data_IF_473983021680
#
_entry.id   IF_473983021680
#
_cell.length_a   1.000
_cell.length_b   1.000
_cell.length_c   1.000
_cell.angle_alpha   90.00
_cell.angle_beta   90.00
_cell.angle_gamma   90.00
#
_symmetry.space_group_name_H-M   'P 1'
#
loop_
_entity.id
_entity.type
_entity.pdbx_description
1 polymer ?
#
# COMPACT_ATOMS: atom_id res chain seq x y z
N UNK A 1 -28.74 30.08 -25.87
CA UNK A 1 -27.90 30.47 -24.55
C UNK A 1 -28.10 29.53 -23.13
N UNK A 2 -27.09 29.33 -23.03
CA UNK A 2 -27.03 28.05 -21.72
C UNK A 2 -25.10 26.86 -21.98
N UNK A 3 -24.21 27.66 -22.02
CA UNK A 3 -22.95 26.54 -22.00
C UNK A 3 -22.83 26.30 -20.77
N UNK A 4 -22.88 24.72 -20.90
CA UNK A 4 -21.84 24.04 -19.53
C UNK A 4 -20.66 23.47 -19.97
N UNK A 5 -19.31 24.71 -19.00
CA UNK A 5 -18.34 24.59 -19.44
C UNK A 5 -18.04 23.59 -18.49
N UNK A 6 -17.35 22.59 -19.14
CA UNK A 6 -16.44 21.31 -18.45
C UNK A 6 -14.99 21.32 -18.29
N UNK A 7 -15.06 21.93 -16.89
CA UNK A 7 -13.96 22.05 -15.90
C UNK A 7 -13.19 20.95 -15.59
N UNK A 8 -11.87 20.71 -16.61
CA UNK A 8 -10.82 19.51 -16.60
C UNK A 8 -10.06 20.58 -15.18
N UNK A 9 -9.86 19.92 -14.25
CA UNK A 9 -8.61 19.93 -13.23
C UNK A 9 -7.51 19.00 -13.81
N UNK A 10 -6.43 19.58 -14.41
CA UNK A 10 -5.12 18.67 -14.60
C UNK A 10 -4.84 18.70 -13.44
N UNK A 11 -4.67 18.31 -12.29
CA UNK A 11 -3.79 17.94 -11.05
C UNK A 11 -2.35 17.65 -11.40
N UNK A 12 -2.01 19.14 -11.19
CA UNK A 12 -0.17 19.01 -11.93
C UNK A 12 0.50 18.41 -10.56
N UNK A 13 0.91 17.12 -10.56
CA UNK A 13 1.89 16.56 -9.47
C UNK A 13 3.13 17.79 -9.16
N UNK A 14 3.31 18.67 -10.35
CA UNK A 14 4.80 19.29 -9.98
C UNK A 14 4.51 20.82 -8.91
N UNK A 15 3.00 21.13 -8.69
CA UNK A 15 3.19 21.89 -7.65
C UNK A 15 3.01 21.72 -6.25
N UNK A 16 2.70 20.26 -6.07
CA UNK A 16 3.33 19.59 -4.83
C UNK A 16 3.72 19.23 -4.51
N UNK A 17 5.08 19.18 -5.37
CA UNK A 17 6.91 18.55 -4.92
C UNK A 17 7.46 20.12 -4.69
N UNK A 18 7.15 21.05 -5.24
CA UNK A 18 7.69 22.56 -4.54
C UNK A 18 7.09 22.59 -3.45
N UNK A 19 5.75 22.44 -2.94
CA UNK A 19 5.29 22.76 -1.53
C UNK A 19 5.90 21.99 -0.21
N UNK A 20 6.46 20.53 -0.96
CA UNK A 20 7.11 19.43 0.24
C UNK A 20 8.55 20.57 0.42
N UNK A 21 9.14 20.69 -0.43
CA UNK A 21 10.48 21.06 -0.73
C UNK A 21 10.58 22.52 0.26
N UNK A 22 9.66 23.07 0.08
CA UNK A 22 9.79 23.81 1.07
C UNK A 22 9.56 24.11 2.81
N UNK A 23 8.50 23.09 2.46
CA UNK A 23 7.72 22.65 4.01
C UNK A 23 9.20 21.31 4.56
N UNK A 24 10.01 21.19 3.81
CA UNK A 24 11.49 20.07 4.50
C UNK A 24 12.66 21.36 4.64
N UNK A 25 12.67 22.56 4.05
CA UNK A 25 13.74 23.45 4.38
C UNK A 25 13.29 24.30 5.34
N UNK A 26 11.97 24.29 5.54
CA UNK A 26 11.67 25.14 7.26
C UNK A 26 11.67 24.38 8.07
N UNK A 27 11.80 23.21 7.92
CA UNK A 27 11.94 21.98 8.90
C UNK A 27 13.44 21.80 9.61
N UNK A 28 14.28 22.26 8.33
CA UNK A 28 15.95 22.28 8.43
C UNK A 28 16.55 23.14 9.24
N UNK A 29 15.71 24.51 9.54
CA UNK A 29 16.49 25.52 10.07
C UNK A 29 15.60 25.70 11.67
N UNK A 30 16.65 24.35 12.45
CA UNK A 30 16.63 24.88 14.01
C UNK A 30 17.97 25.05 14.33
N UNK A 31 18.91 26.42 14.98
CA UNK A 31 19.67 26.68 15.12
C UNK A 31 20.56 25.95 16.15
N UNK A 32 21.79 25.33 15.26
CA UNK A 32 22.62 24.69 15.83
C UNK A 32 23.63 25.81 17.14
N UNK A 33 22.57 25.71 18.28
CA UNK A 33 22.97 26.32 19.67
C UNK A 33 24.08 25.82 20.12
N UNK A 34 25.17 25.75 19.36
CA UNK A 34 26.68 25.75 20.53
C UNK A 34 26.64 25.87 21.54
N UNK A 35 26.18 25.17 22.39
CA UNK A 35 26.20 25.19 23.46
C UNK A 35 27.71 25.02 24.23
N UNK A 36 28.62 25.93 24.00
CA UNK A 36 29.83 25.44 24.80
C UNK A 36 29.91 25.08 26.32
N UNK A 37 29.11 24.30 26.77
CA UNK A 37 29.24 23.72 28.14
C UNK A 37 30.17 23.05 28.53
N UNK A 38 31.43 23.45 28.73
CA UNK A 38 32.70 23.16 29.85
C UNK A 38 32.76 21.54 30.54
N UNK A 39 32.82 20.79 29.70
CA UNK A 39 32.82 19.23 29.72
C UNK A 39 33.04 18.67 31.22
N UNK A 40 32.94 18.21 31.72
CA UNK A 40 33.51 17.61 33.09
C UNK A 40 32.28 16.37 33.28
N UNK A 41 32.78 14.94 33.08
CA UNK A 41 32.35 13.79 33.16
C UNK A 41 31.91 13.02 31.81
N UNK A 42 32.12 11.54 32.31
CA UNK A 42 32.28 10.63 31.31
C UNK A 42 30.65 10.24 30.87
N UNK A 43 30.03 10.38 31.67
CA UNK A 43 28.38 9.56 31.57
C UNK A 43 27.52 10.58 30.72
N UNK A 44 28.02 11.83 30.02
CA UNK A 44 27.13 12.98 29.52
C UNK A 44 27.55 12.31 27.77
N UNK A 45 28.58 12.16 27.59
CA UNK A 45 29.25 11.66 26.22
C UNK A 45 28.52 10.89 25.47
N UNK A 46 27.80 9.81 26.57
CA UNK A 46 27.46 8.52 25.40
C UNK A 46 25.92 8.42 25.63
N UNK A 47 25.19 9.86 26.28
CA UNK A 47 23.96 9.94 26.07
C UNK A 47 23.81 10.85 24.54
N UNK A 48 24.68 11.61 24.67
CA UNK A 48 25.21 12.32 23.38
C UNK A 48 25.15 11.50 22.02
N UNK A 49 26.09 10.67 22.31
CA UNK A 49 26.48 9.62 21.07
C UNK A 49 25.43 8.57 21.00
N UNK A 50 24.78 8.40 21.76
CA UNK A 50 22.93 7.42 21.24
C UNK A 50 22.04 8.26 21.16
N UNK A 51 22.14 9.61 21.21
CA UNK A 51 21.28 10.67 20.70
C UNK A 51 21.44 10.14 18.98
N UNK A 52 22.81 10.63 18.79
CA UNK A 52 23.01 11.21 17.28
C UNK A 52 23.38 9.76 16.50
N UNK A 53 23.43 8.76 16.95
CA UNK A 53 22.85 7.27 16.76
C UNK A 53 21.31 7.15 16.47
N UNK A 54 20.58 8.10 17.53
CA UNK A 54 18.66 7.60 17.04
C UNK A 54 18.70 8.66 15.97
N UNK A 55 19.13 10.19 15.77
CA UNK A 55 18.66 10.67 15.04
C UNK A 55 19.25 10.08 13.24
N UNK A 56 20.63 9.68 13.11
CA UNK A 56 20.29 8.66 12.08
C UNK A 56 20.32 7.38 11.73
N UNK A 57 19.61 7.03 12.52
CA UNK A 57 18.93 5.98 12.19
C UNK A 57 17.48 6.60 11.74
N UNK A 58 17.13 7.39 12.20
CA UNK A 58 15.39 8.15 11.74
C UNK A 58 16.06 8.33 10.81
N UNK A 59 16.97 9.24 9.99
CA UNK A 59 17.26 9.67 8.93
C UNK A 59 17.13 8.52 7.50
N UNK A 60 17.79 7.18 8.21
CA UNK A 60 18.24 5.90 7.21
C UNK A 60 17.05 5.21 6.80
N UNK A 61 16.16 6.00 7.61
CA UNK A 61 14.93 4.95 7.76
C UNK A 61 13.60 5.57 7.06
N UNK A 62 13.22 6.87 7.21
CA UNK A 62 13.01 7.93 6.16
C UNK A 62 13.37 7.50 4.56
N UNK A 63 14.63 7.78 4.42
CA UNK A 63 15.44 7.77 3.57
C UNK A 63 14.90 6.11 2.77
N UNK A 64 14.95 4.89 3.55
CA UNK A 64 14.68 3.91 2.90
C UNK A 64 12.94 3.61 2.67
N UNK A 65 12.54 4.38 3.08
CA UNK A 65 10.79 4.36 2.79
C UNK A 65 10.73 5.33 1.55
N UNK A 66 11.44 6.29 1.32
CA UNK A 66 11.22 7.19 0.22
C UNK A 66 11.87 6.44 -1.13
N UNK A 67 12.74 5.26 -0.78
CA UNK A 67 13.50 4.62 -1.84
C UNK A 67 12.73 3.44 -2.70
N UNK A 68 12.11 2.96 -1.39
CA UNK A 68 10.99 1.80 -1.27
C UNK A 68 9.92 2.22 -2.25
N UNK A 69 8.96 3.94 -2.04
CA UNK A 69 8.28 4.35 -2.69
C UNK A 69 8.21 4.97 -3.97
N UNK A 70 9.72 5.04 -4.37
CA UNK A 70 10.28 5.60 -5.21
C UNK A 70 10.21 4.55 -6.42
N UNK A 71 10.46 2.90 -5.81
CA UNK A 71 11.38 1.93 -6.36
C UNK A 71 9.67 1.29 -7.10
N UNK A 72 8.77 1.46 -5.86
CA UNK A 72 6.81 1.29 -6.20
C UNK A 72 6.79 2.26 -7.14
N UNK A 73 7.03 3.27 -7.66
CA UNK A 73 6.25 4.13 -8.29
C UNK A 73 7.01 3.89 -9.79
N UNK A 74 8.32 3.72 -9.57
CA UNK A 74 9.52 3.41 -11.48
C UNK A 74 8.29 1.65 -11.68
N UNK A 75 8.19 0.73 -10.47
CA UNK A 75 7.57 -0.02 -10.85
C UNK A 75 6.08 -0.50 -11.36
N UNK A 76 5.27 0.49 -11.46
CA UNK A 76 3.98 0.62 -12.05
C UNK A 76 4.06 1.78 -13.49
N UNK A 77 5.40 2.07 -14.00
CA UNK A 77 5.76 2.42 -15.20
C UNK A 77 4.81 2.19 -16.60
N UNK A 78 3.67 2.16 -16.59
CA UNK A 78 3.16 2.40 -18.03
C UNK A 78 2.80 0.99 -18.76
N UNK A 79 1.54 1.00 -19.13
CA UNK A 79 0.49 0.14 -20.04
C UNK A 79 0.16 2.14 -20.74
N UNK A 80 0.74 1.59 -22.08
CA UNK A 80 0.14 2.87 -23.04
C UNK A 80 -0.99 2.36 -23.56
N UNK A 81 -2.05 2.77 -23.34
CA UNK A 81 -3.23 2.88 -23.78
C UNK A 81 -3.30 3.62 -25.02
N UNK A 82 -3.66 3.32 -26.31
CA UNK A 82 -3.13 4.12 -27.70
C UNK A 82 -4.96 4.54 -27.27
N UNK A 83 -4.57 6.23 -27.40
CA UNK A 83 -6.01 6.72 -27.16
C UNK A 83 -6.74 6.98 -28.39
N UNK A 84 -8.22 5.63 -28.48
CA UNK A 84 -8.73 5.66 -29.25
C UNK A 84 -10.05 6.72 -29.04
N UNK A 85 -10.33 7.03 -30.20
CA UNK A 85 -12.15 8.02 -29.65
C UNK A 85 -12.79 7.54 -29.01
N UNK A 86 -13.18 7.80 -28.10
CA UNK A 86 -14.21 7.21 -26.79
C UNK A 86 -15.46 7.14 -27.43
N UNK A 87 -16.44 6.13 -28.27
CA UNK A 87 -17.47 6.21 -28.11
C UNK A 87 -17.27 4.64 -27.58
N UNK A 88 -18.40 4.53 -26.66
CA UNK A 88 -18.60 3.55 -25.72
C UNK A 88 -19.43 2.98 -26.51
N UNK A 89 -18.62 1.64 -27.13
CA UNK A 89 -19.57 0.89 -27.82
C UNK A 89 -20.12 -0.41 -27.02
N UNK A 90 -21.32 -0.77 -26.66
CA UNK A 90 -22.04 -1.57 -26.29
C UNK A 90 -21.43 -2.89 -26.32
N UNK A 91 -21.72 -3.62 -25.70
CA UNK A 91 -21.25 -5.29 -25.79
C UNK A 91 -22.37 -5.88 -27.29
N UNK A 92 -23.54 -5.49 -27.14
CA UNK A 92 -24.28 -5.44 -27.99
C UNK A 92 -23.75 -5.01 -29.49
N UNK A 93 -23.63 -3.80 -29.86
CA UNK A 93 -23.18 -2.72 -30.84
C UNK A 93 -22.01 -3.83 -31.33
N UNK A 94 -21.41 -4.60 -30.81
CA UNK A 94 -19.75 -5.60 -30.96
C UNK A 94 -20.37 -6.64 -31.45
N UNK A 95 -21.36 -7.32 -31.15
CA UNK A 95 -22.01 -8.63 -31.64
C UNK A 95 -22.14 -8.34 -33.27
N UNK A 96 -22.51 -7.01 -33.93
CA UNK A 96 -22.85 -6.49 -35.19
C UNK A 96 -21.62 -6.17 -35.82
N UNK A 97 -21.02 -5.79 -35.32
CA UNK A 97 -19.58 -5.00 -35.49
C UNK A 97 -18.42 -6.87 -35.48
N UNK A 98 -18.52 -7.35 -35.00
CA UNK A 98 -17.76 -8.37 -34.85
C UNK A 98 -18.47 -9.68 -34.70
N UNK A 99 -19.22 -10.11 -35.90
CA UNK A 99 -20.18 -11.07 -35.73
C UNK A 99 -19.30 -12.63 -35.79
N UNK A 100 -17.94 -12.55 -36.52
CA UNK A 100 -17.30 -13.75 -36.73
C UNK A 100 -17.11 -14.07 -35.04
N UNK A 101 -16.18 -13.17 -34.30
CA UNK A 101 -15.90 -13.51 -33.25
C UNK A 101 -17.07 -13.77 -32.22
N UNK A 102 -18.21 -13.10 -32.46
CA UNK A 102 -19.67 -13.84 -31.34
C UNK A 102 -20.27 -15.09 -32.01
N UNK A 103 -20.08 -15.52 -33.07
CA UNK A 103 -20.22 -16.57 -34.01
C UNK A 103 -19.25 -17.85 -33.39
N UNK A 104 -18.17 -17.30 -33.17
CA UNK A 104 -17.18 -18.22 -32.79
C UNK A 104 -17.49 -18.44 -30.89
N UNK A 105 -17.56 -17.78 -30.26
CA UNK A 105 -18.16 -17.54 -28.84
C UNK A 105 -19.38 -18.99 -28.79
N UNK A 106 -20.72 -18.48 -29.44
CA UNK A 106 -21.74 -19.62 -29.59
C UNK A 106 -21.71 -20.63 -30.02
N UNK A 107 -20.46 -20.80 -30.71
CA UNK A 107 -19.94 -22.41 -31.43
C UNK A 107 -19.26 -23.03 -30.16
N UNK A 108 -18.39 -22.01 -29.08
CA UNK A 108 -17.62 -22.35 -28.28
C UNK A 108 -18.64 -22.75 -26.96
N UNK A 109 -20.04 -21.80 -26.80
CA UNK A 109 -20.95 -22.41 -25.76
C UNK A 109 -21.55 -23.26 -25.86
N UNK A 110 -21.99 -23.22 -27.56
CA UNK A 110 -22.75 -24.89 -27.88
C UNK A 110 -21.80 -26.68 -27.55
N UNK A 111 -20.39 -26.03 -27.93
CA UNK A 111 -19.13 -26.76 -27.82
C UNK A 111 -19.30 -27.44 -26.14
N UNK A 112 -20.16 -26.65 -25.36
CA UNK A 112 -19.97 -27.06 -23.75
C UNK A 112 -21.43 -27.30 -23.25
N UNK A 113 -22.11 -26.81 -23.54
CA UNK A 113 -23.70 -27.16 -23.34
C UNK A 113 -23.97 -28.62 -24.24
N UNK A 114 -23.93 -29.82 -23.12
CA UNK A 114 -23.80 -30.40 -23.84
C UNK A 114 -24.77 -31.09 -23.63
N UNK A 115 -26.45 -30.39 -22.70
CA UNK A 115 -27.55 -30.88 -22.80
C UNK A 115 -28.60 -30.43 -23.18
N UNK A 116 -27.72 -28.92 -24.63
CA UNK A 116 -29.00 -28.12 -25.05
C UNK A 116 -29.39 -27.27 -24.40
N UNK A 117 -29.44 -27.32 -23.30
CA UNK A 117 -30.18 -25.99 -22.25
C UNK A 117 -30.19 -24.54 -21.76
N UNK A 118 -29.48 -24.05 -23.01
CA UNK A 118 -28.93 -22.73 -23.82
C UNK A 118 -28.12 -21.78 -22.60
N UNK A 119 -27.51 -22.91 -21.60
CA UNK A 119 -26.81 -22.57 -20.07
C UNK A 119 -25.89 -23.55 -20.00
N UNK A 120 -25.06 -22.56 -19.42
CA UNK A 120 -23.54 -24.05 -19.19
C UNK A 120 -23.73 -24.12 -17.80
N UNK A 121 -23.84 -24.78 -17.22
CA UNK A 121 -23.59 -25.46 -15.57
C UNK A 121 -22.30 -25.53 -15.14
N UNK A 122 -21.81 -25.53 -13.89
CA UNK A 122 -20.94 -26.31 -13.37
C UNK A 122 -20.64 -27.94 -13.33
N UNK A 123 -21.24 -27.94 -13.34
CA UNK A 123 -20.84 -29.66 -13.90
C UNK A 123 -20.40 -29.94 -15.56
N UNK A 124 -20.68 -29.48 -16.56
CA UNK A 124 -20.75 -29.34 -18.10
C UNK A 124 -19.35 -28.59 -18.15
N UNK A 125 -19.03 -27.53 -17.36
CA UNK A 125 -17.93 -26.86 -17.21
C UNK A 125 -16.56 -27.69 -17.31
N UNK A 126 -17.17 -28.24 -16.19
CA UNK A 126 -16.00 -29.24 -15.28
C UNK A 126 -15.58 -30.18 -16.01
N UNK A 127 -16.88 -31.03 -16.85
CA UNK A 127 -16.89 -31.84 -18.11
C UNK A 127 -15.81 -31.85 -18.94
N UNK A 128 -15.92 -30.72 -19.79
CA UNK A 128 -15.29 -29.94 -20.49
C UNK A 128 -13.72 -29.83 -20.47
N UNK A 129 -13.26 -29.35 -19.55
CA UNK A 129 -12.38 -29.29 -18.78
C UNK A 129 -11.32 -30.57 -18.98
N UNK A 130 -11.98 -31.29 -18.48
CA UNK A 130 -11.72 -32.74 -18.30
C UNK A 130 -11.52 -33.51 -20.03
N UNK A 131 -11.97 -33.44 -20.31
CA UNK A 131 -12.34 -34.14 -21.79
C UNK A 131 -11.67 -33.79 -22.57
N UNK A 132 -12.52 -32.55 -23.20
CA UNK A 132 -12.04 -31.82 -23.77
C UNK A 132 -10.67 -31.01 -24.19
N UNK A 133 -10.51 -30.48 -22.99
CA UNK A 133 -9.03 -29.79 -22.39
C UNK A 133 -7.82 -30.30 -21.97
N UNK A 134 -8.46 -31.59 -21.17
CA UNK A 134 -7.32 -32.42 -20.81
C UNK A 134 -6.74 -31.93 -19.77
N UNK A 135 -7.47 -30.95 -18.78
CA UNK A 135 -6.90 -30.32 -17.62
C UNK A 135 -6.46 -31.16 -16.75
N UNK A 136 -5.40 -31.15 -15.84
CA UNK A 136 -5.08 -31.70 -14.65
C UNK A 136 -5.69 -30.64 -13.27
N UNK A 137 -6.13 -31.91 -12.13
CA UNK A 137 -6.93 -31.40 -11.61
C UNK A 137 -6.76 -29.84 -10.38
N UNK A 138 -5.12 -29.44 -10.44
CA UNK A 138 -5.29 -28.57 -9.49
C UNK A 138 -5.51 -27.53 -9.79
N UNK A 139 -5.93 -26.94 -10.94
CA UNK A 139 -6.05 -25.96 -11.62
C UNK A 139 -7.53 -26.03 -11.79
N UNK A 140 -8.40 -26.90 -11.74
CA UNK A 140 -10.07 -26.98 -12.28
C UNK A 140 -10.86 -25.91 -11.35
N UNK A 141 -10.78 -26.23 -10.01
CA UNK A 141 -11.51 -25.16 -9.13
C UNK A 141 -11.02 -23.59 -9.16
N UNK A 142 -10.05 -23.39 -9.82
CA UNK A 142 -10.07 -22.23 -9.74
C UNK A 142 -10.63 -21.45 -11.05
N UNK A 143 -10.15 -22.32 -12.46
CA UNK A 143 -10.66 -22.06 -13.45
C UNK A 143 -12.35 -22.07 -13.61
N UNK A 144 -12.98 -23.03 -12.91
CA UNK A 144 -13.92 -23.35 -12.97
C UNK A 144 -14.84 -22.09 -11.98
N UNK A 145 -14.11 -21.28 -10.88
CA UNK A 145 -14.36 -20.28 -10.32
C UNK A 145 -14.22 -19.02 -11.50
N UNK A 146 -13.04 -19.05 -12.05
CA UNK A 146 -13.32 -17.36 -12.96
C UNK A 146 -14.68 -17.68 -13.99
N UNK A 147 -14.98 -18.57 -14.32
CA UNK A 147 -15.38 -18.52 -14.94
C UNK A 147 -17.48 -18.68 -14.90
N UNK A 148 -17.49 -19.27 -13.53
CA UNK A 148 -18.62 -19.12 -12.76
C UNK A 148 -18.98 -17.73 -12.00
N UNK A 149 -17.16 -17.34 -11.38
CA UNK A 149 -18.36 -16.53 -10.19
C UNK A 149 -18.87 -16.96 -9.43
N UNK A 150 -20.04 -16.30 -8.99
CA UNK A 150 -21.35 -16.49 -8.28
C UNK A 150 -22.60 -16.88 -8.83
N UNK A 151 -22.61 -17.08 -10.42
CA UNK A 151 -23.33 -17.44 -11.18
C UNK A 151 -23.17 -18.92 -11.27
N UNK A 152 -24.47 -19.92 -11.57
CA UNK A 152 -24.27 -21.11 -11.73
C UNK A 152 -24.71 -21.78 -13.21
N UNK A 153 -25.36 -20.80 -14.02
CA UNK A 153 -25.78 -21.13 -15.22
C UNK A 153 -25.45 -19.81 -16.43
N UNK A 154 -23.83 -20.33 -16.95
CA UNK A 154 -23.76 -19.06 -18.02
C UNK A 154 -24.53 -19.32 -19.34
N UNK A 155 -25.02 -18.36 -19.91
CA UNK A 155 -25.35 -17.91 -21.21
C UNK A 155 -24.34 -17.74 -22.11
N UNK A 156 -24.98 -18.11 -23.60
CA UNK A 156 -23.94 -17.40 -24.68
C UNK A 156 -23.68 -15.72 -24.60
N UNK A 157 -24.62 -14.98 -24.06
CA UNK A 157 -24.46 -13.63 -23.92
C UNK A 157 -24.00 -13.34 -22.65
N UNK A 158 -23.88 -14.00 -21.43
CA UNK A 158 -22.91 -13.87 -20.45
C UNK A 158 -21.58 -14.10 -20.85
N UNK A 159 -21.41 -15.42 -21.73
CA UNK A 159 -20.27 -15.34 -22.25
C UNK A 159 -19.12 -14.63 -23.15
N UNK A 160 -20.46 -13.73 -24.03
CA UNK A 160 -19.61 -12.63 -25.05
C UNK A 160 -19.64 -11.74 -24.12
N UNK A 161 -20.36 -10.92 -23.15
CA UNK A 161 -20.02 -10.13 -22.22
C UNK A 161 -18.43 -10.32 -21.41
N UNK A 162 -18.55 -11.05 -20.62
CA UNK A 162 -17.48 -12.05 -20.06
C UNK A 162 -16.06 -11.68 -21.19
N UNK A 163 -15.94 -11.93 -22.23
CA UNK A 163 -14.91 -11.76 -23.31
C UNK A 163 -15.07 -10.46 -23.73
N UNK A 164 -16.01 -9.97 -23.98
CA UNK A 164 -16.02 -8.31 -24.51
C UNK A 164 -15.27 -7.60 -23.15
N UNK A 165 -15.24 -7.91 -22.03
CA UNK A 165 -14.55 -6.97 -20.87
C UNK A 165 -13.14 -7.61 -20.80
N UNK A 166 -12.96 -8.68 -21.29
CA UNK A 166 -11.36 -9.10 -20.96
C UNK A 166 -10.54 -8.02 -21.40
N UNK A 167 -9.49 -8.32 -20.64
CA UNK A 167 -8.27 -7.18 -21.27
C UNK A 167 -7.70 -7.97 -22.70
N UNK A 168 -7.61 -9.56 -22.77
CA UNK A 168 -7.55 -10.32 -23.80
C UNK A 168 -7.94 -9.80 -25.32
N UNK A 169 -8.88 -9.31 -25.12
CA UNK A 169 -9.49 -8.57 -26.74
C UNK A 169 -9.04 -7.17 -26.77
N UNK A 170 -8.31 -6.81 -25.57
CA UNK A 170 -7.58 -5.56 -26.29
C UNK A 170 -5.99 -5.63 -26.54
N UNK A 171 -5.82 -7.38 -27.06
CA UNK A 171 -4.24 -7.55 -26.89
C UNK A 171 -3.77 -6.54 -28.35
N UNK A 172 -2.86 -6.14 -28.49
CA UNK A 172 -1.98 -5.80 -29.57
C UNK A 172 -1.57 -7.16 -30.27
N UNK A 173 -1.52 -7.00 -31.47
CA UNK A 173 -0.13 -8.02 -32.50
C UNK A 173 0.99 -7.89 -31.48
N UNK A 174 1.59 -7.27 -30.71
CA UNK A 174 3.17 -8.04 -30.23
C UNK A 174 2.54 -8.97 -29.07
N UNK A 175 2.02 -8.31 -28.10
CA UNK A 175 1.47 -9.41 -27.08
C UNK A 175 0.43 -10.37 -27.62
N UNK A 176 0.17 -10.44 -28.70
CA UNK A 176 -0.60 -12.00 -29.01
C UNK A 176 0.94 -12.57 -29.57
N UNK A 177 1.39 -12.17 -30.43
CA UNK A 177 2.78 -12.77 -30.85
C UNK A 177 3.74 -13.31 -29.42
N UNK A 178 4.06 -12.48 -28.45
CA UNK A 178 4.87 -13.05 -27.17
C UNK A 178 3.84 -14.32 -26.63
N UNK A 179 2.84 -14.05 -26.39
CA UNK A 179 1.61 -15.67 -26.24
C UNK A 179 1.88 -16.51 -26.80
N UNK A 180 2.32 -16.22 -28.48
CA UNK A 180 2.27 -17.77 -29.38
C UNK A 180 3.87 -18.09 -29.24
N UNK A 181 4.58 -17.36 -29.17
CA UNK A 181 5.94 -17.35 -29.04
C UNK A 181 6.39 -18.42 -27.37
N UNK A 182 5.95 -17.60 -26.35
CA UNK A 182 6.56 -17.93 -25.06
C UNK A 182 5.81 -19.10 -24.99
N UNK A 183 4.09 -18.77 -24.48
CA UNK A 183 3.22 -20.22 -24.29
C UNK A 183 3.09 -21.21 -25.01
N UNK A 184 2.31 -20.64 -26.15
CA UNK A 184 1.64 -21.67 -27.14
C UNK A 184 3.16 -22.39 -27.56
N UNK A 185 4.28 -21.80 -27.69
CA UNK A 185 5.96 -22.65 -27.90
C UNK A 185 5.45 -22.71 -29.81
N UNK A 186 4.79 -21.76 -30.16
CA UNK A 186 4.90 -22.00 -31.63
C UNK A 186 5.81 -20.88 -32.31
N UNK A 187 6.85 -21.01 -32.80
CA UNK A 187 7.24 -19.32 -33.27
C UNK A 187 7.60 -19.82 -34.77
N UNK A 188 7.40 -20.47 -35.30
CA UNK A 188 7.10 -20.88 -36.80
C UNK A 188 6.13 -20.09 -37.48
N UNK A 189 5.11 -19.62 -36.23
CA UNK A 189 3.84 -18.59 -37.48
C UNK A 189 4.24 -17.04 -36.86
N UNK A 190 4.85 -16.96 -36.00
CA UNK A 190 5.37 -15.48 -35.84
C UNK A 190 5.66 -14.98 -36.99
N UNK A 191 5.68 -15.16 -37.90
CA UNK A 191 6.05 -14.03 -39.37
C UNK A 191 4.83 -13.84 -40.10
N UNK A 192 3.70 -14.96 -39.87
CA UNK A 192 2.47 -14.88 -40.63
C UNK A 192 1.71 -13.91 -39.38
N UNK A 193 1.49 -13.70 -38.40
CA UNK A 193 0.98 -13.36 -37.54
C UNK A 193 1.04 -11.90 -37.79
N UNK A 194 2.62 -11.82 -37.77
CA UNK A 194 2.60 -10.24 -38.07
C UNK A 194 2.05 -10.16 -39.18
N UNK A 195 2.32 -10.47 -40.85
CA UNK A 195 2.21 -9.82 -41.94
C UNK A 195 1.00 -9.60 -41.66
N UNK A 196 -0.05 -10.71 -41.21
CA UNK A 196 -1.88 -10.59 -41.32
C UNK A 196 -2.56 -9.42 -40.08
N UNK A 197 -1.16 -8.96 -38.99
CA UNK A 197 -1.89 -7.80 -38.10
C UNK A 197 -2.76 -8.73 -37.17
N UNK A 198 -2.68 -9.77 -36.72
CA UNK A 198 -3.26 -10.62 -36.01
C UNK A 198 -3.49 -9.91 -34.17
N UNK A 199 -4.43 -9.44 -33.99
CA UNK A 199 -4.56 -8.66 -32.28
C UNK A 199 -5.08 -9.88 -31.84
N UNK A 200 -6.04 -9.19 -30.30
CA UNK A 200 -6.64 -9.94 -29.34
C UNK A 200 -8.42 -10.50 -29.76
N UNK A 201 -8.80 -10.01 -30.66
CA UNK A 201 -10.20 -10.12 -31.08
C UNK A 201 -10.60 -10.84 -31.84
N UNK A 202 -9.06 -11.70 -32.05
CA UNK A 202 -9.36 -13.22 -33.13
C UNK A 202 -9.00 -14.31 -32.55
N UNK A 203 -9.22 -14.14 -31.08
CA UNK A 203 -8.54 -15.17 -30.10
C UNK A 203 -9.92 -16.20 -29.95
N UNK A 204 -11.32 -15.61 -30.02
CA UNK A 204 -12.16 -16.62 -29.78
C UNK A 204 -12.37 -17.43 -31.04
N UNK A 205 -12.23 -16.73 -32.25
CA UNK A 205 -11.79 -17.70 -33.71
C UNK A 205 -11.06 -18.85 -33.85
N UNK A 206 -9.82 -18.31 -32.67
CA UNK A 206 -8.86 -19.70 -32.49
C UNK A 206 -9.12 -20.92 -31.91
N UNK A 207 -10.22 -20.45 -31.29
CA UNK A 207 -10.73 -21.41 -30.01
C UNK A 207 -11.69 -22.68 -30.68
N UNK A 208 -12.19 -21.98 -32.14
CA UNK A 208 -13.45 -22.86 -32.38
C UNK A 208 -12.54 -24.02 -32.76
N UNK A 209 -13.04 -25.45 -32.80
CA UNK A 209 -12.77 -27.13 -33.40
C UNK A 209 -12.47 -26.73 -34.90
N UNK A 210 -13.27 -26.47 -35.65
CA UNK A 210 -12.87 -26.42 -37.18
C UNK A 210 -12.97 -24.72 -37.48
N UNK A 211 -11.41 -24.26 -37.18
CA UNK A 211 -11.24 -23.29 -37.40
C UNK A 211 -10.81 -23.00 -39.28
N UNK A 212 -11.73 -22.69 -39.90
CA UNK A 212 -11.12 -22.21 -41.56
C UNK A 212 -10.13 -21.17 -41.00
N UNK A 213 -10.44 -20.14 -40.28
CA UNK A 213 -9.46 -19.16 -40.09
C UNK A 213 -7.92 -19.42 -39.94
N UNK A 214 -7.70 -20.79 -39.03
CA UNK A 214 -6.31 -21.11 -38.67
C UNK A 214 -5.59 -21.92 -40.08
N UNK A 215 -6.55 -22.49 -40.77
CA UNK A 215 -6.52 -23.68 -42.04
C UNK A 215 -6.01 -22.47 -43.31
N UNK A 216 -7.46 -21.38 -43.60
CA UNK A 216 -7.00 -21.05 -44.74
C UNK A 216 -6.42 -19.48 -44.97
N UNK A 217 -6.60 -19.10 -43.68
CA UNK A 217 -5.50 -17.25 -43.40
C UNK A 217 -3.80 -17.89 -43.08
N UNK A 218 -4.22 -18.43 -41.73
CA UNK A 218 -2.60 -18.58 -40.95
C UNK A 218 -2.09 -19.80 -41.48
N UNK A 219 -2.59 -21.02 -42.12
CA UNK A 219 -1.75 -21.98 -43.25
C UNK A 219 -1.48 -22.98 -42.27
N UNK A 220 -1.65 -23.36 -40.99
CA UNK A 220 -1.27 -24.40 -40.58
C UNK A 220 -1.68 -25.48 -39.94
N UNK A 221 -1.00 -26.39 -41.60
CA UNK A 221 -1.36 -27.67 -42.16
C UNK A 221 -1.16 -28.77 -40.84
N UNK A 222 -0.45 -28.87 -40.39
CA UNK A 222 -0.11 -29.38 -39.26
C UNK A 222 -1.30 -29.90 -37.90
N UNK A 223 -2.17 -30.82 -37.95
CA UNK A 223 -3.06 -31.05 -36.97
C UNK A 223 -3.01 -30.69 -35.77
N UNK A 224 -1.75 -31.15 -35.17
CA UNK A 224 -1.22 -31.02 -33.73
C UNK A 224 -1.00 -29.48 -33.42
N UNK A 225 -0.30 -28.89 -34.32
CA UNK A 225 -0.10 -27.22 -33.57
C UNK A 225 -1.49 -26.42 -34.07
N UNK A 226 -2.62 -27.20 -34.76
CA UNK A 226 -4.18 -26.56 -34.55
C UNK A 226 -4.83 -26.94 -33.43
N UNK A 227 -4.61 -27.94 -32.95
CA UNK A 227 -5.08 -28.60 -31.63
C UNK A 227 -4.93 -27.72 -30.46
N UNK A 228 -3.43 -27.89 -30.40
CA UNK A 228 -2.45 -27.03 -29.49
C UNK A 228 -2.91 -25.54 -29.52
N UNK A 229 -2.91 -24.69 -30.60
CA UNK A 229 -3.33 -23.31 -30.31
C UNK A 229 -4.57 -23.39 -30.57
N UNK A 230 -5.58 -23.34 -30.71
CA UNK A 230 -6.72 -24.10 -30.11
C UNK A 230 -7.33 -24.35 -28.90
N UNK A 231 -7.11 -25.16 -27.92
CA UNK A 231 -6.81 -25.37 -26.45
C UNK A 231 -5.70 -25.13 -25.77
N UNK A 232 -5.20 -23.25 -26.37
CA UNK A 232 -4.17 -22.27 -25.57
C UNK A 232 -5.18 -20.80 -25.50
N UNK A 233 -6.08 -21.16 -26.81
CA UNK A 233 -6.66 -19.59 -27.43
C UNK A 233 -8.22 -20.25 -26.28
N UNK A 234 -8.84 -20.73 -26.31
CA UNK A 234 -9.54 -21.66 -25.57
C UNK A 234 -9.60 -20.96 -24.07
N UNK A 235 -8.56 -21.75 -23.49
CA UNK A 235 -7.94 -21.31 -22.21
C UNK A 235 -7.85 -19.98 -21.90
N UNK A 236 -7.50 -19.09 -22.86
CA UNK A 236 -7.81 -17.59 -22.44
C UNK A 236 -8.70 -16.86 -22.84
N UNK A 237 -9.65 -17.37 -23.61
CA UNK A 237 -11.19 -16.89 -23.54
C UNK A 237 -11.99 -17.21 -22.83
N UNK A 238 -11.80 -18.29 -22.26
CA UNK A 238 -12.71 -19.12 -20.78
C UNK A 238 -12.30 -18.47 -19.93
N UNK A 239 -11.08 -18.63 -19.50
CA UNK A 239 -10.60 -18.27 -18.39
C UNK A 239 -10.03 -17.15 -17.79
N UNK A 240 -9.37 -16.46 -18.95
CA UNK A 240 -8.47 -14.84 -18.78
C UNK A 240 -7.31 -15.19 -19.27
N UNK A 241 -6.18 -14.95 -19.25
CA UNK A 241 -4.75 -15.14 -19.50
C UNK A 241 -3.78 -14.59 -18.31
N UNK A 242 -3.01 -15.54 -18.02
CA UNK A 242 -2.71 -15.28 -16.17
C UNK A 242 -1.11 -15.18 -16.99
N UNK A 243 -0.76 -13.58 -16.59
CA UNK A 243 0.77 -13.07 -16.14
C UNK A 243 1.14 -14.10 -15.60
N UNK A 244 2.39 -14.98 -15.65
CA UNK A 244 3.26 -15.44 -15.32
C UNK A 244 4.17 -14.53 -13.73
N UNK A 245 4.04 -13.16 -14.18
CA UNK A 245 4.45 -12.03 -13.19
C UNK A 245 3.50 -11.70 -12.36
N UNK A 246 2.04 -12.43 -12.16
CA UNK A 246 1.50 -12.18 -10.89
C UNK A 246 2.07 -12.73 -9.72
N UNK A 247 2.57 -13.66 -10.05
CA UNK A 247 3.42 -14.84 -8.59
C UNK A 247 4.71 -13.24 -8.52
N UNK A 248 5.59 -12.57 -9.47
CA UNK A 248 6.04 -11.80 -8.91
C UNK A 248 5.26 -10.55 -8.08
N UNK A 249 4.30 -10.27 -8.51
CA UNK A 249 3.33 -8.89 -8.08
C UNK A 249 3.17 -9.78 -6.24
N UNK A 250 2.47 -11.07 -5.93
CA UNK A 250 2.44 -11.87 -5.12
C UNK A 250 3.43 -12.14 -4.32
N UNK A 251 4.92 -12.11 -4.77
CA UNK A 251 6.28 -12.15 -3.89
C UNK A 251 6.53 -10.49 -3.67
N UNK A 252 6.04 -9.48 -4.52
CA UNK A 252 6.51 -8.08 -4.01
C UNK A 252 5.67 -7.60 -2.96
N UNK A 253 4.49 -7.99 -2.70
CA UNK A 253 3.32 -7.86 -2.09
C UNK A 253 4.01 -8.59 -0.51
N UNK A 254 4.33 -9.81 -0.73
CA UNK A 254 4.35 -10.21 0.23
C UNK A 254 5.72 -10.11 1.13
N UNK A 255 7.28 -9.16 0.19
CA UNK A 255 8.16 -8.61 0.85
C UNK A 255 7.48 -7.36 1.52
N UNK A 256 6.59 -6.60 0.71
CA UNK A 256 6.20 -5.25 1.37
C UNK A 256 5.34 -5.33 2.81
N UNK A 257 4.70 -6.14 3.21
CA UNK A 257 4.27 -6.76 4.16
C UNK A 257 5.33 -7.40 5.64
N UNK A 258 6.18 -8.25 4.72
CA UNK A 258 7.10 -8.34 5.88
C UNK A 258 8.03 -6.83 6.27
N UNK A 259 8.13 -6.36 5.45
CA UNK A 259 8.80 -4.84 5.37
C UNK A 259 8.19 -3.84 6.49
N UNK A 260 6.22 -3.48 6.36
CA UNK A 260 5.75 -2.84 7.16
C UNK A 260 5.71 -3.78 8.41
N UNK A 261 5.68 -4.56 9.10
CA UNK A 261 5.37 -5.60 10.12
C UNK A 261 6.88 -5.57 11.32
N UNK A 262 7.77 -5.83 9.89
CA UNK A 262 8.99 -5.63 10.75
C UNK A 262 9.13 -3.81 11.42
N UNK A 263 9.07 -3.33 10.83
CA UNK A 263 8.72 -1.46 10.61
C UNK A 263 7.89 -1.75 12.38
N UNK A 264 6.85 -2.39 11.88
CA UNK A 264 5.72 -1.98 13.12
C UNK A 264 6.38 -2.87 14.45
N UNK A 265 7.12 -3.59 15.03
CA UNK A 265 7.52 -4.40 15.59
C UNK A 265 8.98 -3.40 16.42
N UNK A 266 9.62 -2.94 15.40
CA UNK A 266 10.81 -1.90 16.20
C UNK A 266 10.22 -0.83 16.67
N UNK A 267 8.63 -0.51 15.97
CA UNK A 267 8.56 0.76 16.78
C UNK A 267 7.74 0.29 17.66
N UNK A 268 7.06 -0.40 17.71
CA UNK A 268 6.70 -1.04 19.45
C UNK A 268 7.67 -1.36 20.60
N UNK A 269 8.65 -2.10 19.84
CA UNK A 269 10.02 -2.35 21.00
C UNK A 269 10.74 -0.57 21.04
N UNK A 270 10.82 0.26 20.51
CA UNK A 270 11.12 1.85 20.89
C UNK A 270 10.15 2.43 21.98
N UNK A 271 8.98 2.66 21.68
CA UNK A 271 7.52 2.96 22.19
C UNK A 271 7.74 2.30 23.98
N UNK A 272 8.11 1.06 23.96
CA UNK A 272 8.34 0.50 25.49
C UNK A 272 9.32 0.61 26.11
N UNK A 273 10.79 1.43 25.49
CA UNK A 273 11.60 1.70 25.94
C UNK A 273 11.85 3.54 26.28
N UNK A 274 11.00 3.84 25.25
CA UNK A 274 10.75 4.95 25.96
C UNK A 274 9.97 5.19 26.84
N UNK A 275 8.87 4.57 27.11
CA UNK A 275 8.24 4.49 28.61
C UNK A 275 8.98 4.37 29.82
N UNK A 276 9.69 2.99 29.72
CA UNK A 276 10.31 2.95 30.65
C UNK A 276 11.30 4.42 31.40
N UNK A 277 12.18 5.34 30.44
CA UNK A 277 12.71 5.70 30.90
C UNK A 277 12.28 7.30 31.60
N UNK A 278 10.99 7.55 30.71
CA UNK A 278 9.61 8.31 31.53
C UNK A 278 9.21 8.15 33.11
N UNK A 279 9.33 6.68 33.11
CA UNK A 279 8.47 6.21 34.66
C UNK A 279 9.97 6.41 35.11
N UNK A 280 11.62 5.78 35.20
CA UNK A 280 12.65 6.18 36.16
C UNK A 280 12.72 7.40 36.06
N UNK A 281 12.41 8.59 35.18
CA UNK A 281 12.31 10.24 34.95
C UNK A 281 11.23 10.65 36.46
N UNK A 282 10.37 10.15 36.21
CA UNK A 282 9.55 10.27 37.73
C UNK A 282 9.77 9.99 38.31
N UNK A 283 10.41 8.89 38.66
CA UNK A 283 10.41 8.73 40.27
C UNK A 283 11.34 9.85 40.40
N UNK A 284 12.72 9.91 40.18
CA UNK A 284 13.76 10.61 39.95
C UNK A 284 13.29 12.22 40.35
N UNK A 285 12.35 12.95 39.91
CA UNK A 285 11.49 14.34 39.81
C UNK A 285 10.85 13.74 40.85
N UNK A 286 9.86 13.12 41.59
CA UNK A 286 9.65 12.53 42.42
C UNK A 286 10.28 12.88 44.06
N UNK A 287 11.61 11.53 44.07
CA UNK A 287 12.64 11.78 45.26
C UNK A 287 13.06 13.64 45.52
N UNK A 288 13.52 14.01 43.81
CA UNK A 288 13.79 15.71 44.36
C UNK A 288 13.06 16.77 44.96
N UNK A 289 11.28 16.44 44.59
CA UNK A 289 10.12 17.27 44.82
C UNK A 289 9.97 16.73 46.69
N UNK A 290 10.68 15.56 46.84
CA UNK A 290 10.21 15.72 48.56
C UNK A 290 11.35 16.08 49.12
N UNK A 291 12.60 15.80 48.68
CA UNK A 291 14.03 16.55 48.96
C UNK A 291 13.16 18.24 49.51
N UNK A 292 12.83 18.41 48.43
CA UNK A 292 12.78 20.12 48.35
C UNK A 292 11.49 20.55 49.56
N UNK A 293 10.44 20.02 49.18
CA UNK A 293 9.57 19.79 50.70
C UNK A 293 10.22 19.59 51.74
N UNK A 294 11.04 18.48 51.97
CA UNK A 294 11.92 18.96 53.70
C UNK A 294 12.75 19.87 53.52
N UNK A 295 13.67 20.43 52.72
CA UNK A 295 14.07 21.70 52.84
C UNK A 295 13.19 22.94 53.14
N UNK A 296 11.97 22.83 52.35
CA UNK A 296 10.84 23.89 53.08
C UNK A 296 10.46 23.87 54.16
N UNK A 297 10.47 22.36 54.92
CA UNK A 297 10.09 22.60 56.11
C UNK A 297 10.51 22.70 57.04
N UNK A 298 12.20 22.39 56.99
CA UNK A 298 13.33 23.17 57.27
C UNK A 298 13.52 24.52 57.55
N UNK A 299 13.36 24.99 56.52
CA UNK A 299 13.50 26.27 56.41
C UNK A 299 12.31 27.26 57.12
N UNK A 300 11.22 26.60 56.93
CA UNK A 300 9.92 27.40 57.91
C UNK A 300 10.20 26.95 59.51
N UNK A 301 10.46 26.02 59.98
CA UNK A 301 11.14 25.94 61.32
C UNK A 301 11.94 27.16 62.37
N UNK A 302 13.08 27.15 61.19
CA UNK A 302 13.90 27.79 61.49
C UNK A 302 13.37 29.84 61.38
N UNK A 303 12.52 29.65 60.39
CA UNK A 303 11.77 31.11 60.43
C UNK A 303 11.17 31.55 61.74
N UNK A 304 10.23 30.15 62.68
CA UNK A 304 9.59 30.18 63.45
C UNK A 304 10.09 30.30 64.56
N UNK A 305 11.31 29.15 64.75
CA UNK A 305 12.10 29.71 66.20
C UNK A 305 12.93 31.00 66.29
N UNK A 306 13.67 31.81 64.60
CA UNK A 306 13.84 32.88 65.05
C UNK A 306 12.90 33.88 65.36
N UNK A 307 11.57 33.61 65.07
CA UNK A 307 10.60 34.85 65.25
C UNK A 307 9.74 34.69 66.97
N UNK A 308 9.76 33.18 67.67
CA UNK A 308 9.97 32.81 68.81
C UNK A 308 10.80 33.48 69.65
N UNK A 309 12.26 33.30 69.43
CA UNK A 309 13.20 34.08 69.86
C UNK A 309 13.59 35.82 69.75
N UNK A 310 12.51 36.23 68.48
CA UNK A 310 12.33 38.29 68.73
C UNK A 310 11.41 38.37 69.56
N UNK A 311 10.35 37.34 69.76
CA UNK A 311 9.16 38.02 70.04
C UNK A 311 9.13 37.79 71.96
N UNK A 312 10.48 36.68 72.43
CA UNK A 312 10.97 36.46 73.62
C UNK A 312 11.63 37.57 74.36
N UNK A 313 12.87 37.84 72.86
CA UNK A 313 13.59 39.43 73.46
C UNK A 313 13.03 40.33 73.56
N UNK A 314 11.94 40.83 72.82
CA UNK A 314 11.03 42.10 73.07
C UNK A 314 10.30 42.27 73.81
N UNK A 315 9.76 41.02 74.58
CA UNK A 315 9.32 40.61 75.71
C UNK A 315 9.99 41.19 76.70
N UNK A 316 11.42 40.75 77.04
CA UNK A 316 11.78 40.83 77.91
C UNK A 316 12.36 42.05 78.16
N UNK A 317 12.85 42.51 77.28
CA UNK A 317 13.02 44.21 77.21
C UNK A 317 11.92 44.92 77.55
N UNK A 318 10.64 44.79 77.44
CA UNK A 318 9.47 45.41 77.43
C UNK A 318 9.40 45.40 79.36
N UNK A 319 9.14 44.79 79.70
CA UNK A 319 9.16 44.14 81.02
C UNK A 319 10.09 45.06 81.83
N UNK A 320 11.49 44.82 81.50
CA UNK A 320 12.39 45.59 82.01
C UNK A 320 12.41 47.26 81.75
N UNK A 321 12.29 47.88 80.90
CA UNK A 321 11.63 48.58 80.65
C UNK A 321 10.79 49.55 81.29
N UNK A 322 9.86 48.31 81.56
CA UNK A 322 8.29 49.31 82.42
C UNK A 322 8.74 49.62 84.27
N UNK A 323 9.46 47.99 84.45
CA UNK A 323 10.05 48.06 85.70
C UNK A 323 10.86 49.23 86.31
N UNK A 324 11.97 49.56 85.29
CA UNK A 324 12.99 50.85 85.12
C UNK A 324 12.28 52.08 85.32
N UNK A 325 10.59 52.11 84.51
CA UNK A 325 9.91 53.28 84.44
C UNK A 325 9.51 53.44 86.26
N UNK A 326 8.89 52.18 86.79
CA UNK A 326 8.09 52.27 88.06
C UNK A 326 8.79 52.52 89.06
N UNK A 327 10.56 52.00 88.81
CA UNK A 327 11.24 52.39 89.87
C UNK A 327 11.79 53.66 89.68
N UNK A 328 11.88 54.61 88.69
CA UNK A 328 11.58 56.17 88.13
C UNK A 328 11.02 56.94 89.14
N UNK A 329 9.23 56.15 88.66
CA UNK A 329 8.38 57.60 89.20
C UNK A 329 8.37 57.40 90.59
N UNK A 330 8.97 56.19 91.41
CA UNK A 330 8.93 55.87 92.75
C UNK A 330 10.06 57.02 93.33
N UNK A 331 11.38 57.35 92.93
CA UNK A 331 12.54 57.84 93.08
C UNK A 331 11.81 59.44 92.61
N UNK A 332 11.06 59.74 91.96
CA UNK A 332 10.30 61.47 91.60
C UNK A 332 9.73 61.83 92.97
N UNK A 333 9.38 60.34 93.69
CA UNK A 333 7.73 60.51 94.51
C UNK A 333 8.72 60.67 95.98
N UNK A 334 10.27 60.98 96.21
CA UNK A 334 10.55 60.92 97.49
C UNK A 334 11.49 61.98 97.52
#
# INVERSE_FOLDING_TARGET
MVAIVEHKRTLNVKHWMIDYRRLLSTAFSLPIIAVNLRFNGSSEILIIREQLRFCKMRLRLDKLVLFVLFACCYASGKHNGKATRNVVVTAEEEKIRDAAGYNAIAEIHREMDDDHSGSIDRKETTGFMMEDMHMRGSDRTRREHAFHGDDDAITVDDLWEAWFESDERAWTTEQVLNWIVNEVNLPMYADRITELKIDGTVLPRLAVHNSTFMTNQLGIKSSVHRQKLRLNALDVVLFGHRDPSSKGKDIALALLLLLLTSVLILYAKQRRRARLQVTELSQKLKELKNMENEFDSVQKKWHEERSKRSTSDGGVSQVEVDNLRVQLEEAERR
#
